data_IF_183464331780
#
_entry.id   IF_183464331780
#
_cell.length_a   1.000
_cell.length_b   1.000
_cell.length_c   1.000
_cell.angle_alpha   90.00
_cell.angle_beta   90.00
_cell.angle_gamma   90.00
#
_symmetry.space_group_name_H-M   'P 1'
#
loop_
_entity.id
_entity.type
_entity.pdbx_description
1 polymer ?
#
# COMPACT_ATOMS: atom_id res chain seq x y z
N UNK A 1 -3.26 -1.45 1.93
CA UNK A 1 -4.26 -1.45 1.09
C UNK A 1 -4.45 -3.17 0.81
N UNK A 2 -5.36 -3.70 0.80
CA UNK A 2 -5.96 -4.93 0.21
C UNK A 2 -6.34 -5.37 -1.20
N UNK A 3 -5.72 -5.85 -1.96
CA UNK A 3 -6.05 -5.82 -3.60
C UNK A 3 -5.75 -4.56 -4.26
N UNK A 4 -4.78 -3.78 -4.46
CA UNK A 4 -4.56 -2.66 -4.75
C UNK A 4 -4.79 -2.71 -5.82
N UNK A 5 -4.22 -3.59 -6.78
CA UNK A 5 -4.98 -4.18 -8.12
C UNK A 5 -3.74 -2.66 -9.05
N UNK A 6 -4.90 -1.99 -10.03
CA UNK A 6 -4.31 -0.97 -10.65
C UNK A 6 -4.39 0.60 -10.08
N UNK A 7 -3.61 0.85 -9.14
CA UNK A 7 -2.99 1.90 -8.59
C UNK A 7 -3.47 3.60 -8.79
N UNK A 8 -4.93 3.17 -8.97
CA UNK A 8 -6.13 4.25 -9.32
C UNK A 8 -6.44 4.87 -7.59
N UNK A 9 -6.77 3.74 -6.59
CA UNK A 9 -7.15 4.69 -5.45
C UNK A 9 -5.92 4.67 -4.89
N UNK A 10 -4.82 3.98 -4.63
CA UNK A 10 -4.00 4.24 -3.81
C UNK A 10 -3.07 5.48 -4.30
N UNK A 11 -2.68 5.75 -5.48
CA UNK A 11 -2.40 7.02 -5.70
C UNK A 11 -3.50 8.45 -5.23
N UNK A 12 -4.29 8.40 -5.55
CA UNK A 12 -5.39 9.70 -4.89
C UNK A 12 -5.16 9.49 -3.48
N UNK A 13 -5.06 8.35 -2.32
CA UNK A 13 -4.62 8.21 -0.92
C UNK A 13 -3.79 8.44 -0.82
N UNK A 14 -2.40 8.33 -1.13
CA UNK A 14 -0.92 8.95 -1.48
C UNK A 14 -0.99 10.44 -1.34
N UNK A 15 -1.61 10.76 -2.26
CA UNK A 15 -1.94 12.96 -2.73
C UNK A 15 -2.57 13.47 -1.72
N UNK A 16 -3.46 12.48 -0.97
CA UNK A 16 -4.37 13.37 0.27
C UNK A 16 -3.59 12.79 1.71
N UNK A 17 -2.65 12.44 1.80
CA UNK A 17 -1.65 11.49 3.39
C UNK A 17 -0.67 12.66 2.98
N UNK A 18 -0.30 12.54 1.54
CA UNK A 18 0.90 13.40 1.88
C UNK A 18 1.47 14.50 0.07
N UNK A 19 0.27 15.26 -0.04
CA UNK A 19 0.49 16.23 -1.39
C UNK A 19 1.92 16.67 -2.01
N UNK A 20 2.62 16.78 -0.77
CA UNK A 20 4.16 17.19 -1.60
C UNK A 20 5.02 16.17 -0.76
N UNK A 21 5.72 15.01 -1.28
CA UNK A 21 6.41 14.34 -0.55
C UNK A 21 8.12 14.48 -1.09
N UNK A 22 8.21 15.59 -1.51
CA UNK A 22 9.75 16.24 -1.44
C UNK A 22 9.80 17.13 -0.68
N UNK A 23 8.88 17.63 0.25
CA UNK A 23 8.82 19.01 0.94
C UNK A 23 9.26 18.54 2.50
N UNK A 24 10.01 19.70 3.49
CA UNK A 24 10.11 19.42 4.60
C UNK A 24 8.79 19.03 5.43
N UNK A 25 7.48 18.51 4.68
CA UNK A 25 6.26 18.19 5.37
C UNK A 25 6.60 16.80 5.96
N UNK A 26 5.78 17.02 7.27
CA UNK A 26 5.54 15.65 7.50
C UNK A 26 4.45 15.08 6.79
N UNK A 27 4.08 13.72 6.10
CA UNK A 27 3.46 13.04 5.76
C UNK A 27 2.69 12.06 6.58
N UNK A 28 1.27 11.91 6.45
CA UNK A 28 0.32 11.65 7.28
C UNK A 28 0.22 10.20 7.76
N UNK A 29 1.17 9.65 7.56
CA UNK A 29 1.55 7.94 7.01
C UNK A 29 2.84 7.96 7.41
N UNK A 30 3.38 6.33 8.24
CA UNK A 30 5.04 6.52 7.74
C UNK A 30 5.12 4.94 7.38
N UNK A 31 4.04 3.74 7.43
CA UNK A 31 4.15 2.95 6.60
C UNK A 31 2.70 2.71 6.02
N UNK A 32 3.04 2.20 3.97
CA UNK A 32 2.00 2.22 3.50
C UNK A 32 1.96 0.63 2.60
N UNK A 33 1.70 -0.45 3.06
CA UNK A 33 1.63 -1.43 2.17
C UNK A 33 0.49 -1.48 0.80
N UNK A 34 1.32 -1.60 0.35
CA UNK A 34 0.39 -2.01 -1.41
C UNK A 34 0.46 -3.58 -1.79
N UNK A 35 -0.72 -4.34 -1.60
CA UNK A 35 -1.09 -5.50 -1.65
C UNK A 35 -2.03 -5.71 -2.60
N UNK A 36 -1.50 -7.31 -3.32
CA UNK A 36 -2.54 -7.92 -3.92
C UNK A 36 -2.31 -9.54 -3.81
N UNK A 37 -3.13 -9.84 -4.68
CA UNK A 37 -2.79 -11.60 -4.92
C UNK A 37 -1.92 -12.22 -5.70
N UNK A 38 -1.71 -11.57 -6.84
CA UNK A 38 -1.39 -10.74 -7.94
C UNK A 38 0.31 -10.20 -8.06
N UNK A 39 1.51 -10.54 -7.96
CA UNK A 39 2.41 -10.04 -8.18
C UNK A 39 2.93 -9.09 -9.18
N UNK A 40 2.07 -9.29 -10.56
CA UNK A 40 1.64 -8.83 -11.74
C UNK A 40 1.82 -7.03 -11.85
N UNK A 41 0.73 -6.74 -11.04
CA UNK A 41 0.32 -5.08 -10.59
C UNK A 41 1.69 -4.61 -10.14
N UNK A 42 2.86 -5.18 -9.51
CA UNK A 42 3.88 -4.22 -8.90
C UNK A 42 5.16 -3.18 -9.60
N UNK A 43 4.83 -3.94 -10.99
CA UNK A 43 6.12 -3.03 -12.17
C UNK A 43 4.70 -1.74 -12.57
N UNK A 44 4.08 -1.78 -12.62
CA UNK A 44 2.86 -0.16 -12.84
C UNK A 44 3.75 0.52 -11.79
N UNK A 45 3.70 -0.07 -9.97
CA UNK A 45 3.73 0.73 -9.22
C UNK A 45 5.07 1.59 -9.02
N UNK A 46 5.80 1.74 -9.80
CA UNK A 46 7.18 2.63 -10.14
C UNK A 46 6.24 4.26 -9.80
N UNK A 47 5.34 4.30 -10.31
CA UNK A 47 4.88 5.74 -10.06
C UNK A 47 4.67 6.17 -8.55
N UNK A 48 5.06 5.47 -7.74
CA UNK A 48 5.28 5.59 -6.17
C UNK A 48 6.74 5.59 -5.71
N UNK A 49 7.56 5.89 -6.79
CA UNK A 49 8.72 6.11 -6.47
C UNK A 49 8.55 7.54 -4.91
N UNK A 50 8.37 8.45 -5.38
CA UNK A 50 8.13 9.88 -4.61
C UNK A 50 7.75 9.25 -3.01
N UNK A 51 7.20 8.08 -3.18
CA UNK A 51 6.96 7.45 -1.16
C UNK A 51 7.99 6.19 -1.08
N UNK A 52 8.28 5.72 -1.96
CA UNK A 52 9.64 4.44 -2.14
C UNK A 52 10.24 4.36 -0.54
N UNK A 53 10.33 5.03 0.30
CA UNK A 53 11.04 5.18 1.37
C UNK A 53 9.85 4.73 2.63
N UNK A 54 8.72 4.39 2.36
CA UNK A 54 7.68 4.27 3.32
C UNK A 54 6.78 3.28 2.69
N UNK A 55 6.80 3.09 1.73
CA UNK A 55 6.19 2.04 0.93
C UNK A 55 6.61 0.75 0.92
N UNK A 56 6.11 -0.41 1.05
CA UNK A 56 6.41 -1.78 0.86
C UNK A 56 5.10 -2.42 -0.40
N UNK A 57 5.92 -3.49 -1.14
CA UNK A 57 5.06 -4.02 -1.68
C UNK A 57 5.24 -5.43 -1.72
N UNK A 58 3.92 -6.20 -1.44
CA UNK A 58 3.71 -7.13 -0.79
C UNK A 58 2.87 -8.07 -1.30
N UNK A 59 3.21 -9.35 -1.40
CA UNK A 59 1.88 -10.10 -1.98
C UNK A 59 0.84 -10.55 -0.77
N UNK A 60 -0.33 -10.17 -0.83
CA UNK A 60 -1.58 -10.78 0.01
C UNK A 60 -2.62 -11.43 -0.33
N UNK A 61 -2.72 -13.15 -0.16
CA UNK A 61 -4.03 -13.92 -0.12
C UNK A 61 -5.02 -13.57 1.05
N UNK A 62 -6.04 -12.89 0.73
CA UNK A 62 -6.82 -12.38 2.04
C UNK A 62 -7.84 -13.45 2.18
N UNK A 63 -7.69 -14.84 1.85
CA UNK A 63 -8.55 -15.58 2.18
C UNK A 63 -7.79 -17.06 2.54
N UNK A 64 -6.32 -16.50 3.25
CA UNK A 64 -4.97 -17.55 3.89
C UNK A 64 -5.02 -16.31 4.94
N UNK A 65 -3.95 -16.86 6.32
CA UNK A 65 -3.79 -16.55 7.53
C UNK A 65 -2.32 -15.33 7.37
N UNK A 66 -2.43 -13.58 7.14
CA UNK A 66 -2.01 -12.65 7.12
C UNK A 66 -0.45 -13.04 7.76
N UNK A 67 -0.95 -13.47 8.92
CA UNK A 67 0.24 -13.69 9.88
C UNK A 67 1.43 -14.89 9.24
N UNK A 68 0.69 -16.14 8.49
CA UNK A 68 1.50 -16.92 7.88
C UNK A 68 2.43 -16.60 6.52
N UNK A 69 1.72 -15.56 5.83
CA UNK A 69 2.09 -14.70 5.07
C UNK A 69 3.38 -13.88 5.24
N UNK A 70 3.57 -13.17 6.62
CA UNK A 70 4.66 -12.92 7.07
C UNK A 70 4.40 -11.55 7.14
N UNK A 71 3.07 -10.97 7.53
CA UNK A 71 2.45 -9.59 8.17
C UNK A 71 2.98 -9.74 9.55
N UNK A 72 2.85 -8.37 10.41
CA UNK A 72 2.81 -8.28 11.37
C UNK A 72 1.60 -8.54 12.14
N UNK A 73 1.11 -9.17 13.09
CA UNK A 73 -0.59 -8.74 13.61
C UNK A 73 -0.44 -7.39 14.78
N UNK A 74 -1.69 -7.03 14.16
CA UNK A 74 -2.04 -5.47 14.94
C UNK A 74 -0.77 -4.57 14.70
N UNK A 75 -0.13 -4.21 13.86
CA UNK A 75 0.87 -3.21 13.03
C UNK A 75 0.22 -2.65 11.93
N UNK A 76 -1.25 -2.47 11.71
CA UNK A 76 -2.44 -1.50 11.26
C UNK A 76 -2.63 -0.75 11.69
N UNK A 77 -2.93 0.61 11.73
CA UNK A 77 -3.77 1.11 12.41
C UNK A 77 -4.85 1.46 11.31
N UNK A 78 -4.79 1.53 9.86
CA UNK A 78 -6.25 1.44 8.92
C UNK A 78 -5.85 0.41 7.65
N UNK A 79 -6.89 -0.31 7.71
CA UNK A 79 -7.10 -1.40 6.29
C UNK A 79 -8.24 -0.81 5.22
N UNK A 80 -7.22 -0.67 4.21
CA UNK A 80 -7.79 -0.20 2.96
C UNK A 80 -8.57 -1.22 2.27
N UNK A 81 -9.47 -1.98 2.00
CA UNK A 81 -9.91 -2.90 1.23
C UNK A 81 -10.80 -2.17 0.04
N UNK A 82 -10.81 -2.12 -1.22
CA UNK A 82 -12.03 -1.42 -2.16
C UNK A 82 -11.95 -2.36 -3.37
N UNK A 83 -13.16 -3.01 -3.65
CA UNK A 83 -13.20 -3.73 -5.04
C UNK A 83 -12.45 -4.99 -4.96
N UNK A 84 -12.21 -5.45 -3.93
CA UNK A 84 -11.62 -6.35 -3.72
C UNK A 84 -12.73 -7.84 -3.64
N UNK A 85 -12.89 -8.36 -3.88
CA UNK A 85 -13.97 -9.65 -4.13
C UNK A 85 -12.75 -11.06 -3.78
#
# INVERSE_FOLDING_TARGET
EVGAGTKGVTKLILDILDPEPVSFRVPKFTRYDYTDISPAFFEQARIFAPWSNRMNFKTLDVESSAIEQGFEGKSYDVIIALSVM
#
